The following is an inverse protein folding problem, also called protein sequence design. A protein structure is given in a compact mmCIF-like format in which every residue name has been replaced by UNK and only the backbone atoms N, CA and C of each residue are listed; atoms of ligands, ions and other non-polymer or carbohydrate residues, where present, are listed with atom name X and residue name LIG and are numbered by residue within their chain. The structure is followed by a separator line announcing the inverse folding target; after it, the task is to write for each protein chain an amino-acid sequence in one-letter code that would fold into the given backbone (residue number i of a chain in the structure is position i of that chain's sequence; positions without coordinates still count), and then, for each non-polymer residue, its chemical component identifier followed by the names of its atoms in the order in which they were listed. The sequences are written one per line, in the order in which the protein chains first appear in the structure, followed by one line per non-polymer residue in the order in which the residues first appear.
data_IF_173360446052
#
_entry.id   IF_173360446052
#
_cell.length_a   1.000
_cell.length_b   1.000
_cell.length_c   1.000
_cell.angle_alpha   90.00
_cell.angle_beta   90.00
_cell.angle_gamma   90.00
#
_symmetry.space_group_name_H-M   'P 1'
#
loop_
_entity.id
_entity.type
_entity.pdbx_description
1 polymer ?
#
# COMPACT_ATOMS: atom_id res chain seq x y z
N UNK A 1 52.72 63.63 5.32
CA UNK A 1 51.91 64.15 4.58
C UNK A 1 50.42 63.17 5.43
N UNK A 2 49.95 63.65 5.95
CA UNK A 2 48.93 64.56 6.83
C UNK A 2 47.77 64.63 5.13
N UNK A 3 46.67 64.09 6.20
CA UNK A 3 45.07 64.34 6.23
C UNK A 3 44.34 63.45 6.67
N UNK A 4 44.12 63.09 8.20
CA UNK A 4 42.64 63.31 8.68
C UNK A 4 41.43 63.33 7.97
N UNK A 5 40.07 62.69 8.83
CA UNK A 5 40.50 62.78 10.51
C UNK A 5 38.79 62.44 10.75
N UNK A 6 38.31 61.68 11.15
CA UNK A 6 36.94 61.21 12.23
C UNK A 6 35.49 61.35 11.57
N UNK A 7 34.59 60.97 12.92
CA UNK A 7 33.90 60.25 13.70
C UNK A 7 32.63 60.02 13.94
N UNK A 8 31.49 59.69 14.70
CA UNK A 8 30.37 59.74 15.21
C UNK A 8 29.73 57.63 15.66
N UNK A 9 30.26 57.47 16.57
CA UNK A 9 29.42 57.32 18.34
C UNK A 9 27.90 57.19 18.09
N UNK A 10 27.81 56.12 18.44
CA UNK A 10 26.92 55.79 18.98
C UNK A 10 26.19 54.63 20.22
N UNK A 11 27.00 54.55 20.91
CA UNK A 11 27.10 53.77 22.26
C UNK A 11 25.64 53.38 23.09
N UNK A 12 24.93 52.80 23.05
CA UNK A 12 23.93 52.78 24.45
C UNK A 12 23.68 51.21 24.41
N UNK A 13 24.05 51.41 25.53
CA UNK A 13 24.33 50.54 26.34
C UNK A 13 23.37 50.70 27.31
N UNK A 14 22.22 49.58 27.02
CA UNK A 14 21.09 48.91 28.02
C UNK A 14 21.32 47.92 28.44
N UNK A 15 22.08 47.35 29.58
CA UNK A 15 21.96 45.84 30.11
C UNK A 15 20.85 45.62 30.89
N UNK A 16 20.25 44.82 30.06
CA UNK A 16 18.98 43.93 30.66
C UNK A 16 18.56 42.69 30.94
N UNK A 17 18.76 42.31 31.75
CA UNK A 17 18.80 40.94 32.16
C UNK A 17 17.73 40.21 31.51
N UNK A 18 17.94 39.07 30.58
CA UNK A 18 16.82 38.53 29.78
C UNK A 18 17.32 36.64 30.06
N UNK A 19 16.58 36.41 31.21
CA UNK A 19 16.20 34.94 31.58
C UNK A 19 16.66 34.28 30.10
N UNK A 20 17.34 33.36 29.66
CA UNK A 20 17.70 33.02 29.10
C UNK A 20 16.44 32.02 28.08
N UNK A 21 15.72 32.45 27.28
CA UNK A 21 14.91 32.47 26.33
C UNK A 21 15.57 31.90 25.38
N UNK A 22 15.86 30.40 24.62
CA UNK A 22 16.35 30.00 23.35
C UNK A 22 14.96 30.08 22.63
N UNK A 23 14.76 30.81 21.86
CA UNK A 23 13.68 30.91 20.77
C UNK A 23 13.74 29.94 20.19
N UNK A 24 13.42 28.81 20.45
CA UNK A 24 13.00 27.27 19.18
C UNK A 24 12.10 27.77 18.15
N UNK A 25 12.53 28.35 17.33
CA UNK A 25 11.56 28.43 16.32
C UNK A 25 10.74 27.42 15.70
N UNK A 26 9.62 26.81 15.75
CA UNK A 26 9.15 25.42 15.04
C UNK A 26 9.67 24.58 13.84
N UNK A 27 10.61 23.86 13.70
CA UNK A 27 11.02 23.22 12.95
C UNK A 27 10.07 23.22 12.38
N UNK A 28 9.66 23.06 10.99
CA UNK A 28 8.19 22.71 10.81
C UNK A 28 8.59 21.47 10.05
N UNK A 29 8.52 20.04 10.58
CA UNK A 29 8.35 18.95 10.29
C UNK A 29 7.33 18.80 9.22
N UNK A 30 8.27 18.19 8.03
CA UNK A 30 7.38 17.63 7.09
C UNK A 30 6.67 16.86 7.56
N UNK A 31 5.03 16.84 7.43
CA UNK A 31 4.40 15.57 6.75
C UNK A 31 4.67 14.87 6.06
N UNK A 32 4.51 12.94 6.70
CA UNK A 32 5.09 12.57 6.22
C UNK A 32 3.97 12.01 4.97
N UNK A 33 4.88 11.65 3.57
CA UNK A 33 3.83 11.45 2.75
C UNK A 33 4.11 9.91 1.86
N UNK A 34 2.79 9.59 1.24
CA UNK A 34 2.58 7.94 0.70
C UNK A 34 3.87 8.15 -0.83
N UNK A 35 4.74 6.98 -0.35
CA UNK A 35 5.32 7.03 -1.52
C UNK A 35 5.37 5.61 -2.14
N UNK A 36 6.61 5.26 -3.34
CA UNK A 36 6.61 4.19 -3.56
C UNK A 36 7.46 3.90 -4.46
N UNK A 37 8.82 2.87 -4.30
CA UNK A 37 9.50 3.19 -5.41
C UNK A 37 10.08 1.41 -5.80
N UNK A 38 10.16 1.02 -7.15
CA UNK A 38 10.32 -0.30 -7.61
C UNK A 38 11.98 -0.73 -7.54
N UNK A 39 12.68 0.08 -7.04
CA UNK A 39 14.62 -0.46 -7.06
C UNK A 39 15.12 0.85 -6.21
N UNK A 40 16.01 0.50 -4.87
CA UNK A 40 17.01 1.26 -4.47
C UNK A 40 17.81 0.90 -3.85
N UNK A 41 19.28 0.96 -4.08
CA UNK A 41 20.62 0.41 -3.79
C UNK A 41 21.41 1.62 -3.42
N UNK A 42 21.59 1.28 -1.78
CA UNK A 42 22.65 1.93 -1.14
C UNK A 42 24.26 1.45 -0.51
N UNK A 43 25.23 1.91 -0.94
CA UNK A 43 26.97 1.38 -0.40
C UNK A 43 27.62 2.03 -1.63
N UNK A 44 28.39 0.91 -1.75
CA UNK A 44 29.25 0.72 -2.94
C UNK A 44 28.63 0.82 -4.59
N UNK A 45 27.26 0.67 -4.79
CA UNK A 45 26.93 1.16 -5.65
C UNK A 45 25.41 1.75 -5.32
N UNK A 46 25.35 3.36 -5.40
CA UNK A 46 24.23 3.82 -5.42
C UNK A 46 23.09 4.21 -6.67
N UNK A 47 21.70 3.49 -6.10
CA UNK A 47 20.91 3.06 -7.48
C UNK A 47 19.64 4.34 -6.74
N UNK A 48 19.56 5.37 -6.91
CA UNK A 48 18.73 6.62 -6.90
C UNK A 48 16.74 5.33 -7.20
N UNK A 49 16.16 5.90 -6.03
CA UNK A 49 14.94 5.32 -6.20
C UNK A 49 14.55 5.19 -7.78
N UNK A 50 13.64 4.61 -8.04
CA UNK A 50 13.58 4.54 -9.90
C UNK A 50 12.39 3.33 -9.96
N UNK A 51 11.06 3.18 -11.02
CA UNK A 51 10.54 4.70 -10.86
C UNK A 51 10.59 5.05 -8.71
N UNK A 52 9.87 6.45 -9.27
CA UNK A 52 10.04 7.08 -7.81
C UNK A 52 8.80 7.88 -7.48
N UNK A 53 7.81 7.39 -7.05
CA UNK A 53 6.08 8.35 -6.66
C UNK A 53 6.51 8.95 -5.04
N UNK A 54 5.64 9.97 -5.06
CA UNK A 54 5.77 10.49 -3.69
C UNK A 54 4.15 11.25 -3.96
N UNK A 55 3.23 11.38 -3.27
CA UNK A 55 1.95 11.57 -3.12
C UNK A 55 1.36 11.12 -4.30
N UNK A 56 -0.18 11.55 -5.03
CA UNK A 56 -0.93 10.56 -5.65
C UNK A 56 -0.42 10.79 -6.99
N UNK A 57 -0.30 9.30 -7.37
CA UNK A 57 0.52 9.00 -8.85
C UNK A 57 0.91 7.77 -9.67
N UNK A 58 1.13 7.68 -11.04
CA UNK A 58 1.57 6.61 -11.07
C UNK A 58 3.04 6.01 -11.97
N UNK A 59 3.58 5.69 -11.76
CA UNK A 59 4.87 5.73 -13.02
C UNK A 59 5.48 4.33 -13.17
N UNK A 60 6.29 3.71 -14.50
CA UNK A 60 6.68 2.64 -14.94
C UNK A 60 8.08 2.54 -15.83
N UNK A 61 8.62 1.50 -15.41
CA UNK A 61 10.08 1.98 -16.26
C UNK A 61 10.03 0.48 -16.87
N UNK A 62 10.28 0.49 -18.22
CA UNK A 62 10.05 -0.98 -18.84
C UNK A 62 11.55 -0.97 -19.24
N UNK A 63 12.55 -2.41 -18.90
CA UNK A 63 13.86 -2.76 -18.88
C UNK A 63 14.98 -2.36 -18.16
N UNK A 64 15.42 -2.41 -17.80
CA UNK A 64 16.58 -1.95 -16.87
C UNK A 64 17.86 -3.19 -16.64
N UNK A 65 18.81 -2.22 -16.97
CA UNK A 65 20.32 -3.47 -16.90
C UNK A 65 20.95 -2.50 -16.11
N UNK A 66 21.62 -2.40 -15.18
CA UNK A 66 22.59 -1.69 -14.39
C UNK A 66 23.75 -2.25 -13.70
N UNK A 67 25.14 -1.77 -14.30
CA UNK A 67 25.33 -1.22 -15.35
C UNK A 67 24.83 -1.74 -16.51
N UNK A 68 24.68 -1.01 -17.61
CA UNK A 68 24.20 -1.07 -19.14
C UNK A 68 25.49 -2.56 -19.43
N UNK A 69 25.31 -3.21 -20.36
CA UNK A 69 25.51 -4.22 -20.96
C UNK A 69 26.06 -5.96 -20.02
N UNK A 70 27.08 -6.22 -21.03
CA UNK A 70 27.55 -8.52 -20.91
C UNK A 70 27.94 -8.43 -19.20
N UNK A 71 28.15 -7.28 -18.21
CA UNK A 71 28.58 -7.24 -17.05
C UNK A 71 27.25 -6.65 -16.08
N UNK A 72 26.07 -6.61 -16.50
CA UNK A 72 24.99 -5.94 -15.65
C UNK A 72 24.89 -6.96 -14.13
N UNK A 73 24.95 -6.06 -13.22
CA UNK A 73 24.66 -6.59 -12.05
C UNK A 73 23.35 -6.77 -11.58
N UNK A 74 22.49 -5.99 -12.20
CA UNK A 74 20.97 -5.87 -11.89
C UNK A 74 20.29 -5.92 -13.63
N UNK A 75 19.59 -6.85 -13.41
CA UNK A 75 18.76 -6.71 -14.93
C UNK A 75 17.42 -7.17 -14.31
N UNK A 76 16.13 -6.46 -14.89
CA UNK A 76 14.97 -6.31 -14.21
C UNK A 76 13.95 -5.95 -15.89
N UNK A 77 13.14 -6.54 -15.87
CA UNK A 77 12.11 -6.32 -16.75
C UNK A 77 10.83 -5.27 -16.89
N UNK A 78 10.50 -5.39 -15.80
CA UNK A 78 9.33 -3.86 -15.26
C UNK A 78 9.15 -3.48 -14.13
N UNK A 79 9.05 -2.57 -13.92
CA UNK A 79 9.11 -1.92 -12.71
C UNK A 79 7.93 -0.74 -12.69
N UNK A 80 6.86 -0.93 -11.67
CA UNK A 80 5.74 0.05 -11.38
C UNK A 80 5.76 0.22 -10.36
N UNK A 81 5.46 1.73 -9.98
CA UNK A 81 4.78 2.42 -8.38
C UNK A 81 3.72 2.96 -8.86
N UNK A 82 2.91 2.79 -8.02
CA UNK A 82 1.55 3.64 -7.61
C UNK A 82 1.56 4.32 -6.61
N UNK A 83 0.87 5.54 -5.80
CA UNK A 83 0.34 5.91 -4.84
C UNK A 83 -0.84 6.42 -5.09
N UNK A 84 -1.64 6.57 -3.91
CA UNK A 84 -2.91 6.91 -3.87
C UNK A 84 -2.99 7.42 -2.10
N UNK A 85 -4.12 8.32 -1.93
CA UNK A 85 -4.10 8.56 -0.37
C UNK A 85 -3.89 7.07 0.26
N UNK A 86 -2.93 7.31 1.36
CA UNK A 86 -3.22 6.14 2.39
C UNK A 86 -3.05 4.99 1.83
N UNK A 87 -1.97 4.87 0.45
CA UNK A 87 -1.79 3.67 -0.14
C UNK A 87 -1.16 3.69 -1.18
N UNK A 88 -0.10 2.65 -1.22
CA UNK A 88 1.06 2.51 -1.89
C UNK A 88 1.42 1.41 -2.15
N UNK A 89 1.91 1.14 -3.61
CA UNK A 89 2.34 -0.36 -4.19
C UNK A 89 3.44 0.15 -5.23
N UNK A 90 4.29 -0.96 -5.32
CA UNK A 90 5.42 -1.32 -6.00
C UNK A 90 5.57 -2.25 -6.60
N UNK A 91 5.44 -2.80 -8.00
CA UNK A 91 6.14 -4.03 -8.59
C UNK A 91 7.42 -4.13 -9.32
N UNK A 92 7.76 -5.08 -9.54
CA UNK A 92 9.17 -5.82 -10.04
C UNK A 92 8.80 -7.08 -10.90
N UNK A 93 9.15 -7.25 -11.96
CA UNK A 93 8.95 -8.61 -12.88
C UNK A 93 10.10 -8.62 -13.80
N UNK A 94 9.88 -9.78 -13.44
CA UNK A 94 11.68 -11.06 -14.18
C UNK A 94 13.07 -9.60 -13.55
N UNK A 95 13.38 -9.72 -12.08
CA UNK A 95 14.67 -8.92 -11.53
C UNK A 95 15.30 -10.18 -11.63
N UNK A 96 16.97 -10.02 -11.82
CA UNK A 96 18.19 -11.05 -11.70
C UNK A 96 18.82 -10.08 -10.45
N UNK A 97 19.92 -10.20 -9.93
CA UNK A 97 20.95 -9.94 -9.55
C UNK A 97 21.95 -10.49 -9.42
N UNK A 98 22.60 -10.48 -10.10
CA UNK A 98 23.91 -11.25 -10.26
C UNK A 98 25.31 -10.74 -9.86
N UNK A 99 25.99 -11.00 -8.99
CA UNK A 99 26.76 -10.19 -8.01
C UNK A 99 28.20 -10.83 -8.59
N UNK A 100 29.51 -10.70 -8.87
CA UNK A 100 30.82 -11.44 -9.35
C UNK A 100 31.03 -12.68 -8.10
N UNK A 101 30.78 -13.42 -8.10
CA UNK A 101 31.72 -14.72 -7.08
C UNK A 101 30.41 -14.88 -6.19
N UNK A 102 29.01 -14.37 -6.48
CA UNK A 102 27.83 -14.67 -5.54
C UNK A 102 26.92 -15.20 -6.35
N UNK A 103 26.04 -16.70 -5.65
CA UNK A 103 25.08 -17.18 -6.69
C UNK A 103 24.19 -16.10 -7.20
N UNK A 104 23.62 -16.21 -8.34
CA UNK A 104 22.56 -15.01 -8.54
C UNK A 104 21.19 -14.87 -8.20
N UNK A 105 20.60 -14.41 -7.61
CA UNK A 105 19.32 -14.37 -6.97
C UNK A 105 18.19 -14.03 -8.19
N UNK A 106 17.40 -14.41 -8.65
CA UNK A 106 16.13 -14.02 -9.17
C UNK A 106 14.67 -13.75 -9.19
N UNK A 107 14.08 -13.52 -9.57
CA UNK A 107 12.62 -13.35 -8.71
C UNK A 107 11.78 -13.17 -9.90
N UNK A 108 10.58 -14.00 -10.64
CA UNK A 108 9.90 -13.55 -11.63
C UNK A 108 8.61 -12.16 -11.57
N UNK A 109 8.01 -12.45 -10.13
CA UNK A 109 7.56 -11.42 -9.70
C UNK A 109 7.89 -11.01 -8.17
N UNK A 110 7.89 -9.61 -8.16
CA UNK A 110 8.00 -9.09 -6.38
C UNK A 110 7.08 -8.07 -6.52
N UNK A 111 5.69 -7.90 -5.15
CA UNK A 111 5.09 -7.02 -4.81
C UNK A 111 5.07 -6.36 -3.90
N UNK A 112 5.30 -4.89 -2.99
CA UNK A 112 4.66 -4.92 -1.93
C UNK A 112 3.51 -3.47 -1.62
N UNK A 113 2.55 -4.00 -1.12
CA UNK A 113 1.74 -3.18 -0.98
C UNK A 113 1.41 -2.85 0.58
N UNK A 114 1.32 -1.05 0.86
CA UNK A 114 0.79 -0.93 1.60
C UNK A 114 -0.37 -0.40 1.80
N UNK A 115 -1.40 -0.42 2.52
CA UNK A 115 -2.83 0.38 2.50
C UNK A 115 -3.20 0.66 4.04
N UNK A 116 -3.28 1.43 4.71
CA UNK A 116 -3.23 2.36 5.48
C UNK A 116 -3.02 1.19 6.87
N UNK A 117 -1.04 1.84 6.95
CA UNK A 117 -0.42 1.29 7.62
C UNK A 117 -0.36 -0.28 7.39
N UNK A 118 -1.00 -0.88 6.74
CA UNK A 118 -1.06 -2.69 6.81
C UNK A 118 -0.14 -2.77 5.64
N UNK A 119 0.98 -3.25 5.89
CA UNK A 119 1.96 -4.16 4.71
C UNK A 119 1.83 -5.21 4.18
N UNK A 120 1.58 -5.83 3.08
CA UNK A 120 1.68 -7.21 2.73
C UNK A 120 2.34 -7.14 1.37
N UNK A 121 3.13 -8.36 0.87
CA UNK A 121 3.83 -8.74 0.20
C UNK A 121 3.55 -9.84 -0.74
N UNK A 122 3.87 -9.88 -1.65
CA UNK A 122 3.66 -11.57 -2.60
C UNK A 122 5.12 -11.18 -3.63
N UNK A 123 5.63 -12.53 -3.59
CA UNK A 123 6.98 -12.93 -4.27
C UNK A 123 6.83 -14.37 -4.93
N UNK A 124 6.66 -14.60 -6.41
CA UNK A 124 6.58 -15.53 -6.87
C UNK A 124 8.21 -15.80 -7.53
N UNK A 125 8.95 -17.08 -8.00
CA UNK A 125 9.76 -17.89 -8.39
C UNK A 125 10.83 -16.73 -7.92
N UNK A 126 11.11 -17.00 -6.99
CA UNK A 126 12.31 -16.50 -6.38
C UNK A 126 13.46 -17.83 -6.13
N UNK A 127 14.73 -17.52 -6.94
CA UNK A 127 15.80 -18.79 -7.61
C UNK A 127 17.26 -18.18 -6.66
N UNK A 128 17.72 -19.11 -5.83
CA UNK A 128 18.66 -18.35 -5.65
C UNK A 128 19.98 -19.45 -6.00
N UNK A 129 20.97 -19.38 -7.04
CA UNK A 129 22.05 -20.18 -7.38
C UNK A 129 21.35 -20.99 -8.52
N UNK A 130 20.20 -20.45 -8.72
CA UNK A 130 19.53 -21.60 -9.65
C UNK A 130 18.90 -22.12 -8.91
N UNK A 131 18.35 -22.07 -7.73
CA UNK A 131 17.39 -23.22 -7.12
C UNK A 131 16.18 -22.07 -6.48
N UNK A 132 15.11 -23.05 -6.63
CA UNK A 132 13.76 -22.49 -6.17
C UNK A 132 13.81 -22.31 -4.75
N UNK A 133 12.67 -21.09 -4.65
CA UNK A 133 12.70 -21.06 -2.90
C UNK A 133 11.26 -21.14 -2.77
N UNK A 134 10.99 -22.21 -2.17
CA UNK A 134 9.65 -22.32 -1.66
C UNK A 134 8.85 -21.60 -1.02
N UNK A 135 7.87 -20.32 -1.25
CA UNK A 135 7.56 -19.43 -0.13
C UNK A 135 5.89 -19.87 0.02
N UNK A 136 5.22 -20.05 1.34
CA UNK A 136 3.97 -20.20 1.59
C UNK A 136 3.52 -19.60 1.96
N UNK A 137 4.23 -19.01 3.15
CA UNK A 137 3.64 -17.79 3.65
C UNK A 137 5.02 -16.76 4.25
N UNK A 138 4.33 -15.15 3.88
CA UNK A 138 5.65 -14.38 3.90
C UNK A 138 5.31 -13.41 5.48
N UNK A 139 5.70 -14.24 6.51
CA UNK A 139 5.83 -13.38 7.40
C UNK A 139 6.21 -12.02 7.62
N UNK A 140 5.76 -11.00 8.40
CA UNK A 140 6.60 -9.33 8.54
C UNK A 140 8.18 -9.81 8.92
N UNK A 141 9.15 -9.44 8.10
CA UNK A 141 10.52 -9.44 8.69
C UNK A 141 11.29 -11.00 8.39
N UNK A 142 10.62 -11.31 6.92
CA UNK A 142 11.01 -13.12 6.98
C UNK A 142 12.43 -12.87 6.20
N UNK A 143 13.71 -13.38 7.17
CA UNK A 143 14.90 -13.81 6.67
C UNK A 143 15.01 -15.10 6.39
N UNK A 144 15.66 -14.91 4.91
CA UNK A 144 16.69 -16.42 4.17
C UNK A 144 17.83 -15.86 4.38
N UNK A 145 18.24 -17.23 4.70
CA UNK A 145 19.62 -16.90 4.82
C UNK A 145 20.16 -18.36 3.98
N UNK A 146 20.42 -18.29 2.52
CA UNK A 146 20.82 -19.58 1.97
C UNK A 146 22.40 -19.78 2.35
N UNK A 147 22.35 -21.07 2.36
CA UNK A 147 24.05 -21.46 3.27
C UNK A 147 25.29 -21.42 1.79
N UNK A 148 24.62 -21.05 0.46
CA UNK A 148 25.54 -20.75 -0.66
C UNK A 148 25.77 -19.28 -0.30
N UNK A 149 25.41 -18.00 0.62
CA UNK A 149 25.10 -16.68 0.96
C UNK A 149 25.57 -16.60 2.33
N UNK A 150 26.13 -17.54 3.28
CA UNK A 150 26.34 -17.31 4.46
C UNK A 150 27.50 -16.19 4.49
N UNK A 151 27.20 -15.63 5.79
CA UNK A 151 28.51 -14.50 5.75
C UNK A 151 28.78 -13.55 4.75
N UNK A 152 27.74 -13.59 3.42
CA UNK A 152 28.00 -12.86 2.01
C UNK A 152 26.78 -11.78 1.79
N UNK A 153 25.29 -12.42 2.20
CA UNK A 153 24.38 -11.92 1.72
C UNK A 153 23.09 -12.32 2.82
N UNK A 154 22.42 -11.48 2.94
CA UNK A 154 21.10 -11.68 4.27
C UNK A 154 19.91 -11.44 3.20
N UNK A 155 18.75 -11.86 3.09
CA UNK A 155 17.74 -11.53 2.34
C UNK A 155 16.60 -11.41 3.13
N UNK A 156 15.62 -10.23 3.12
CA UNK A 156 14.81 -10.28 4.32
C UNK A 156 13.59 -10.34 3.20
N UNK A 157 12.19 -10.63 3.36
CA UNK A 157 11.22 -10.85 2.40
C UNK A 157 10.37 -10.00 3.66
N UNK A 158 9.62 -8.87 2.96
CA UNK A 158 8.54 -8.36 3.67
C UNK A 158 8.67 -7.35 4.82
N UNK A 159 9.77 -6.57 4.55
CA UNK A 159 10.57 -5.89 5.47
C UNK A 159 9.58 -4.84 5.83
N UNK A 160 9.33 -4.73 6.74
CA UNK A 160 8.37 -3.74 7.56
C UNK A 160 8.64 -3.11 8.14
N UNK A 161 8.75 -1.38 8.13
CA UNK A 161 9.70 -0.42 9.32
C UNK A 161 8.75 0.46 9.52
N UNK A 162 8.34 0.57 10.65
CA UNK A 162 7.87 2.10 11.31
C UNK A 162 8.56 2.89 11.60
N UNK A 163 8.32 3.95 10.94
CA UNK A 163 9.47 4.97 10.26
C UNK A 163 9.22 6.32 11.68
N UNK A 164 8.26 5.65 12.77
CA UNK A 164 8.09 6.87 14.11
C UNK A 164 7.21 8.01 13.26
N UNK A 165 6.98 8.96 12.91
CA UNK A 165 6.61 9.77 11.90
C UNK A 165 4.86 9.45 11.45
N UNK A 166 4.07 8.07 12.13
CA UNK A 166 2.74 7.45 11.45
C UNK A 166 2.67 7.29 9.96
N UNK A 167 3.83 6.59 9.52
CA UNK A 167 3.70 6.12 8.07
C UNK A 167 4.57 4.59 8.40
N UNK A 168 4.43 3.58 7.37
CA UNK A 168 4.52 2.13 7.49
C UNK A 168 5.75 2.12 6.07
N UNK A 169 6.86 1.53 6.19
CA UNK A 169 7.15 1.65 4.62
C UNK A 169 7.55 -0.05 5.00
N UNK A 170 7.02 -0.82 3.78
CA UNK A 170 6.96 -1.99 3.26
C UNK A 170 8.10 -2.59 2.10
N UNK A 171 8.96 -3.31 2.09
CA UNK A 171 9.74 -3.87 0.86
C UNK A 171 9.63 -5.14 1.03
N UNK A 172 9.15 -5.78 -0.32
CA UNK A 172 9.17 -6.93 -0.58
C UNK A 172 10.29 -8.00 -0.87
N UNK A 173 11.56 -7.35 -1.40
CA UNK A 173 12.92 -8.26 -0.94
C UNK A 173 13.51 -7.42 -0.63
N UNK A 174 14.75 -7.40 0.69
CA UNK A 174 15.79 -6.23 0.30
C UNK A 174 16.74 -7.41 0.82
N UNK A 175 17.68 -7.01 0.00
CA UNK A 175 19.07 -7.71 0.29
C UNK A 175 20.00 -7.23 0.77
N UNK A 176 20.55 -7.45 1.73
CA UNK A 176 21.78 -6.94 2.48
C UNK A 176 23.17 -7.82 2.13
N UNK A 177 24.23 -7.25 1.41
CA UNK A 177 25.39 -7.89 1.34
C UNK A 177 26.42 -7.48 1.80
N UNK A 178 26.78 -8.02 2.62
CA UNK A 178 28.97 -8.14 3.26
C UNK A 178 28.35 -7.04 4.54
N UNK A 179 27.05 -7.09 5.11
CA UNK A 179 26.68 -7.33 6.83
C UNK A 179 26.48 -5.37 6.32
N UNK A 180 25.48 -4.88 5.34
CA UNK A 180 25.40 -3.55 4.96
C UNK A 180 25.76 -2.61 4.58
N UNK A 181 27.17 -3.62 4.12
CA UNK A 181 27.87 -2.62 3.21
C UNK A 181 27.45 -2.39 1.57
N UNK A 182 26.57 -2.99 1.39
CA UNK A 182 25.47 -2.65 0.20
C UNK A 182 24.35 -3.52 0.55
N UNK A 183 23.19 -2.32 0.22
CA UNK A 183 21.77 -2.94 0.39
C UNK A 183 21.18 -2.18 -0.96
N UNK A 184 20.37 -3.83 -1.18
CA UNK A 184 19.04 -3.51 -2.69
C UNK A 184 18.00 -3.52 -2.24
N UNK A 185 17.33 -2.54 -2.36
CA UNK A 185 15.71 -2.81 -2.38
C UNK A 185 15.17 -3.02 -3.31
N UNK A 186 14.27 -3.64 -3.52
CA UNK A 186 13.06 -4.42 -4.80
C UNK A 186 11.96 -3.89 -4.01
N UNK A 187 10.77 -3.28 -4.75
CA UNK A 187 9.11 -3.42 -5.10
C UNK A 187 9.13 -2.52 -3.09
N UNK A 188 9.14 -1.45 -2.46
CA UNK A 188 8.95 -0.73 -1.75
C UNK A 188 8.01 0.37 -1.47
N UNK A 189 6.86 0.23 -0.69
CA UNK A 189 5.72 0.84 -0.68
C UNK A 189 5.84 1.62 0.89
N UNK A 190 5.59 3.11 0.75
CA UNK A 190 5.13 3.63 2.19
C UNK A 190 4.03 4.28 2.13
N UNK A 191 3.17 4.18 2.82
CA UNK A 191 1.81 4.80 3.36
C UNK A 191 1.71 5.40 4.48
N UNK A 192 0.64 6.58 4.71
CA UNK A 192 0.10 6.86 5.77
C UNK A 192 -1.30 6.07 6.57
N UNK A 193 -1.64 6.73 7.65
CA UNK A 193 -2.83 6.32 7.97
C UNK A 193 -3.97 7.17 6.93
N UNK A 194 -5.14 6.93 6.30
CA UNK A 194 -6.14 7.82 5.65
C UNK A 194 -6.16 8.43 6.50
N UNK A 195 -6.90 9.85 6.08
CA UNK A 195 -7.89 10.24 6.81
C UNK A 195 -8.59 9.90 6.99
N UNK A 196 -9.70 10.13 8.30
CA UNK A 196 -11.19 9.75 8.12
C UNK A 196 -11.96 10.51 7.51
N UNK A 197 -12.82 10.36 6.76
CA UNK A 197 -13.96 10.92 5.68
C UNK A 197 -14.88 11.05 6.54
N UNK A 198 -15.08 12.65 6.70
CA UNK A 198 -16.10 13.37 7.03
C UNK A 198 -17.46 12.61 7.36
N UNK A 199 -17.73 12.15 8.83
CA UNK A 199 -19.17 11.67 8.93
C UNK A 199 -20.23 12.16 8.16
N UNK A 200 -20.55 11.52 7.39
CA UNK A 200 -21.70 11.98 6.40
C UNK A 200 -22.84 12.49 7.66
N UNK A 201 -23.52 13.51 8.03
CA UNK A 201 -24.62 14.00 8.83
C UNK A 201 -25.15 12.66 8.90
N UNK A 202 -25.94 12.41 10.37
CA UNK A 202 -27.30 11.30 9.86
C UNK A 202 -27.70 12.04 9.71
N UNK A 203 -28.77 10.98 8.47
CA UNK A 203 -29.90 11.25 8.19
C UNK A 203 -30.81 11.68 9.35
N UNK A 204 -31.84 12.83 9.63
CA UNK A 204 -32.14 12.87 10.49
C UNK A 204 -33.41 11.28 10.80
N UNK A 205 -33.24 10.68 11.75
CA UNK A 205 -34.49 9.88 11.99
C UNK A 205 -35.31 10.31 11.58
N UNK A 206 -36.31 9.29 10.59
CA UNK A 206 -37.52 9.82 10.54
C UNK A 206 -38.24 9.53 11.63
N UNK A 207 -39.04 10.29 12.06
CA UNK A 207 -40.14 10.45 12.95
C UNK A 207 -40.81 9.36 12.83
N UNK A 208 -41.17 8.11 13.82
CA UNK A 208 -41.57 7.05 14.54
C UNK A 208 -42.82 7.44 14.50
N UNK A 209 -43.38 6.27 13.41
CA UNK A 209 -44.76 6.15 12.67
C UNK A 209 -45.32 5.98 13.96
N UNK A 210 -46.79 6.41 14.20
CA UNK A 210 -47.79 6.53 15.30
C UNK A 210 -48.07 4.86 15.32
N UNK A 211 -48.08 4.68 16.66
CA UNK A 211 -47.95 3.17 17.20
C UNK A 211 -49.98 2.93 17.29
N UNK A 212 -50.17 1.78 16.23
CA UNK A 212 -51.74 1.63 15.92
C UNK A 212 -52.64 1.52 16.88
N UNK A 213 -53.26 1.66 17.61
CA UNK A 213 -54.09 1.33 18.84
C UNK A 213 -54.22 -0.25 19.18
N UNK A 214 -54.32 -1.16 20.25
CA UNK A 214 -54.54 -2.40 20.48
C UNK A 214 -56.27 -2.27 20.12
N UNK A 215 -56.46 -3.54 19.23
CA UNK A 215 -57.67 -4.12 19.15
C UNK A 215 -58.77 -4.16 20.23
N UNK A 216 -59.51 -4.55 20.32
CA UNK A 216 -60.05 -5.07 21.61
C UNK A 216 -60.37 -6.43 21.79
N UNK A 217 -60.58 -7.46 22.71
CA UNK A 217 -60.46 -8.52 23.34
C UNK A 217 -61.78 -9.22 23.03
N UNK A 218 -62.36 -10.22 21.59
CA UNK A 218 -63.66 -10.13 21.96
C UNK A 218 -64.08 -11.75 22.31
N UNK A 219 -65.31 -11.80 22.86
CA UNK A 219 -65.74 -12.86 23.58
C UNK A 219 -65.44 -14.15 22.54
N UNK A 220 -65.42 -15.41 23.35
CA UNK A 220 -65.41 -16.82 22.87
C UNK A 220 -66.29 -17.37 22.65
N UNK A 221 -66.49 -18.00 21.72
CA UNK A 221 -67.74 -19.15 21.33
C UNK A 221 -67.37 -20.31 20.66
N UNK A 222 -68.41 -21.25 20.73
CA UNK A 222 -67.74 -22.90 20.87
C UNK A 222 -67.69 -23.13 19.70
N UNK A 223 -67.56 -24.72 19.58
CA UNK A 223 -66.85 -25.43 18.45
C UNK A 223 -67.53 -26.15 16.98
N UNK A 224 -67.33 -26.05 16.00
CA UNK A 224 -67.86 -26.72 15.18
C UNK A 224 -67.14 -27.02 13.97
N UNK A 225 -67.07 -28.20 13.83
CA UNK A 225 -66.10 -29.11 12.55
C UNK A 225 -66.94 -28.57 11.07
N UNK A 226 -65.99 -28.37 10.02
CA UNK A 226 -66.60 -28.36 8.86
C UNK A 226 -65.17 -28.59 8.11
N UNK A 227 -65.39 -29.49 6.98
CA UNK A 227 -63.72 -29.66 6.12
C UNK A 227 -63.79 -28.77 4.68
N UNK A 228 -62.72 -28.53 4.35
CA UNK A 228 -62.42 -28.28 3.06
C UNK A 228 -61.36 -27.47 2.18
N UNK A 229 -60.74 -28.36 1.43
CA UNK A 229 -59.82 -28.11 0.69
C UNK A 229 -59.85 -26.76 0.14
N UNK A 230 -58.05 -26.32 -0.04
CA UNK A 230 -57.98 -25.65 -1.21
C UNK A 230 -56.35 -25.41 -0.91
N UNK A 231 -55.98 -25.52 -2.81
CA UNK A 231 -54.81 -25.57 -2.86
C UNK A 231 -54.22 -23.90 -3.33
N UNK A 232 -52.78 -23.56 -3.09
CA UNK A 232 -52.32 -22.72 -4.30
C UNK A 232 -52.21 -21.04 -3.48
N UNK A 233 -51.28 -21.04 -3.79
CA UNK A 233 -50.57 -19.80 -4.50
C UNK A 233 -48.97 -19.54 -4.70
N UNK A 234 -48.71 -19.33 -5.68
CA UNK A 234 -47.10 -19.43 -6.30
C UNK A 234 -46.33 -17.98 -5.95
N UNK A 235 -45.19 -17.86 -5.37
CA UNK A 235 -44.70 -16.63 -5.28
C UNK A 235 -43.73 -17.12 -6.60
N UNK A 236 -43.48 -16.26 -7.68
CA UNK A 236 -42.78 -16.46 -8.82
C UNK A 236 -41.26 -16.27 -9.16
N UNK A 237 -40.23 -17.66 -9.21
CA UNK A 237 -38.52 -16.71 -9.53
C UNK A 237 -38.50 -15.78 -10.39
N UNK A 238 -37.70 -15.12 -9.43
CA UNK A 238 -36.96 -13.95 -10.54
C UNK A 238 -36.35 -14.62 -11.49
N UNK A 239 -36.37 -14.70 -12.91
CA UNK A 239 -35.41 -15.03 -13.62
C UNK A 239 -33.78 -14.44 -13.50
N UNK A 240 -32.75 -15.81 -13.21
CA UNK A 240 -31.34 -15.50 -13.48
C UNK A 240 -30.67 -15.82 -11.14
N UNK A 241 -31.32 -16.34 -10.88
CA UNK A 241 -30.65 -16.54 -9.64
C UNK A 241 -30.19 -18.18 -9.17
N UNK A 242 -30.79 -19.12 -10.21
CA UNK A 242 -30.53 -20.19 -9.80
C UNK A 242 -29.66 -20.80 -10.82
N UNK A 243 -28.87 -21.46 -10.88
CA UNK A 243 -27.95 -22.51 -11.90
C UNK A 243 -28.56 -23.33 -12.43
N UNK A 244 -28.80 -23.43 -13.65
CA UNK A 244 -29.38 -24.84 -14.78
C UNK A 244 -29.23 -26.12 -13.59
N UNK A 245 -29.95 -27.07 -14.37
CA UNK A 245 -30.29 -28.35 -13.91
C UNK A 245 -28.79 -29.15 -14.28
N UNK A 246 -27.62 -28.41 -15.02
CA UNK A 246 -26.61 -28.85 -15.31
C UNK A 246 -25.65 -28.01 -14.21
N UNK A 247 -25.67 -27.31 -13.41
CA UNK A 247 -24.73 -26.59 -12.83
C UNK A 247 -24.28 -25.68 -13.21
N UNK A 248 -24.78 -25.12 -14.36
CA UNK A 248 -24.08 -23.88 -15.13
C UNK A 248 -24.99 -22.55 -14.45
N UNK A 249 -23.88 -21.23 -14.30
CA UNK A 249 -24.36 -20.16 -14.43
C UNK A 249 -25.24 -19.60 -15.33
N UNK A 250 -26.51 -19.03 -14.62
CA UNK A 250 -27.40 -18.09 -16.37
C UNK A 250 -26.26 -17.46 -16.77
N UNK A 251 -26.85 -17.43 -18.17
CA UNK A 251 -26.44 -16.37 -19.29
C UNK A 251 -26.48 -15.04 -18.74
N UNK A 252 -25.81 -13.89 -18.68
CA UNK A 252 -26.32 -12.62 -18.10
C UNK A 252 -27.09 -11.94 -19.21
N UNK A 253 -28.04 -11.42 -19.11
CA UNK A 253 -29.19 -10.74 -19.62
C UNK A 253 -28.91 -9.19 -20.41
N UNK A 254 -28.08 -9.24 -21.57
CA UNK A 254 -28.08 -7.24 -21.57
C UNK A 254 -29.47 -6.46 -21.29
N UNK A 255 -28.58 -5.77 -20.35
CA UNK A 255 -30.11 -4.58 -20.09
C UNK A 255 -29.71 -3.87 -21.52
N UNK A 256 -31.02 -3.13 -21.85
CA UNK A 256 -30.82 -2.13 -23.17
C UNK A 256 -30.07 -1.05 -22.32
N UNK A 257 -29.35 -0.51 -22.89
CA UNK A 257 -28.56 0.99 -22.11
C UNK A 257 -29.86 2.44 -22.62
N UNK A 258 -30.21 2.94 -21.71
CA UNK A 258 -31.41 3.54 -22.21
C UNK A 258 -30.61 5.27 -21.96
N UNK A 259 -29.26 5.11 -22.57
CA UNK A 259 -28.28 6.62 -23.29
C UNK A 259 -29.14 7.03 -24.93
N UNK A 260 -30.03 7.80 -24.41
CA UNK A 260 -30.34 8.66 -25.66
C UNK A 260 -29.10 9.78 -26.25
N UNK A 261 -28.22 8.97 -27.31
CA UNK A 261 -27.35 9.81 -27.34
C UNK A 261 -28.04 11.29 -28.48
N UNK A 262 -28.05 12.14 -27.86
CA UNK A 262 -28.21 13.26 -28.98
C UNK A 262 -27.36 13.56 -29.84
N UNK A 263 -27.23 13.54 -31.02
CA UNK A 263 -26.56 13.87 -32.13
C UNK A 263 -26.49 15.54 -32.52
#
# INVERSE_FOLDING_TARGET
MSKKRTAALGAGILSALVAGGVAFAPAAAATPEDSAYALAADGLVNITKVPHVVGEGKDHLVHTELPPGAKSILRAGVFNSAVEEGYAKASTTDAELGLPGLPAISVGLVTAECDDLTGATSVADLKIGGQHIALDQIAPNTEIIPEQLKGLARITLNKQTDNGDGSLTVSALSVDLLNGTQTVDLSTATCTDKPEAPENPENPEKPEEPTAPEKPEEPTTPPSEDDGDDDGDKGGDLPGSKPDQDGKAPTPVPQPGHLDVTG
#
